data_IF_582111785986
#
_entry.id   IF_582111785986
#
_cell.length_a   1.000
_cell.length_b   1.000
_cell.length_c   1.000
_cell.angle_alpha   90.00
_cell.angle_beta   90.00
_cell.angle_gamma   90.00
#
_symmetry.space_group_name_H-M   'P 1'
#
loop_
_entity.id
_entity.type
_entity.pdbx_description
1 polymer ?
#
# COMPACT_ATOMS: atom_id res chain seq x y z
N UNK A 1 -1.72 -1.33 28.99
CA UNK A 1 -1.96 0.01 29.19
C UNK A 1 -1.17 0.46 27.93
N UNK A 2 -2.38 1.27 26.71
CA UNK A 2 -2.47 2.15 25.77
C UNK A 2 -1.31 2.53 26.12
N UNK A 3 0.20 2.58 25.40
CA UNK A 3 1.53 3.68 25.35
C UNK A 3 0.80 4.29 24.40
N UNK A 4 -0.22 5.79 24.33
CA UNK A 4 -0.75 6.79 23.65
C UNK A 4 0.89 7.75 23.54
N UNK A 5 1.08 7.56 22.28
CA UNK A 5 2.53 8.32 22.17
C UNK A 5 2.50 9.94 22.26
N UNK A 6 3.02 10.44 22.79
CA UNK A 6 2.62 11.70 23.35
C UNK A 6 2.59 12.81 21.85
N UNK A 7 2.16 13.71 21.76
CA UNK A 7 2.31 14.85 20.29
C UNK A 7 3.82 15.19 19.54
N UNK A 8 4.71 15.05 20.88
CA UNK A 8 6.00 15.29 20.90
C UNK A 8 6.70 14.47 19.78
N UNK A 9 6.04 13.28 19.98
CA UNK A 9 6.48 11.81 19.53
C UNK A 9 5.70 11.02 18.56
N UNK A 10 4.82 11.77 18.10
CA UNK A 10 3.91 11.26 17.22
C UNK A 10 4.33 11.07 15.18
N UNK A 11 5.19 12.74 15.28
CA UNK A 11 5.74 12.85 14.06
C UNK A 11 6.80 11.88 13.90
N UNK A 12 7.74 11.33 14.91
CA UNK A 12 8.61 10.67 14.65
C UNK A 12 9.04 9.11 13.85
N UNK A 13 9.54 9.22 12.79
CA UNK A 13 9.58 8.01 12.29
C UNK A 13 10.10 6.66 13.09
N UNK A 14 10.02 5.85 12.68
CA UNK A 14 9.39 4.42 13.68
C UNK A 14 10.57 3.74 13.90
N UNK A 15 11.73 3.38 12.63
CA UNK A 15 12.49 3.16 11.97
C UNK A 15 14.15 3.93 12.17
N UNK A 16 15.15 3.44 12.02
CA UNK A 16 16.10 4.41 12.06
C UNK A 16 16.20 4.13 10.41
N UNK A 17 15.99 5.26 9.75
CA UNK A 17 16.55 5.41 8.27
C UNK A 17 14.80 5.17 7.62
N UNK A 18 13.74 5.02 7.93
CA UNK A 18 12.27 5.46 7.63
C UNK A 18 12.29 6.99 7.52
N UNK A 19 11.30 7.11 6.31
CA UNK A 19 11.11 8.87 5.91
C UNK A 19 10.39 9.60 7.47
N UNK A 20 10.55 11.03 7.11
CA UNK A 20 10.04 11.22 8.03
C UNK A 20 8.40 11.22 7.82
N UNK A 21 7.08 11.21 8.92
CA UNK A 21 5.45 10.91 8.57
C UNK A 21 5.22 12.59 8.11
N UNK A 22 4.06 12.31 7.33
CA UNK A 22 3.67 13.68 6.74
C UNK A 22 3.09 14.03 7.81
N UNK A 23 3.19 15.86 8.04
CA UNK A 23 2.21 16.18 8.86
C UNK A 23 0.92 16.86 8.43
N UNK A 24 1.05 17.27 7.02
CA UNK A 24 -0.50 17.05 6.07
C UNK A 24 -0.34 16.09 4.84
N UNK A 25 -1.51 15.89 5.24
CA UNK A 25 -1.71 14.67 2.94
C UNK A 25 -1.25 15.89 2.28
N UNK A 26 -0.55 14.76 1.39
CA UNK A 26 -0.35 15.27 0.00
C UNK A 26 -1.72 15.90 -0.57
N UNK A 27 -1.47 16.90 -1.44
CA UNK A 27 -2.84 17.40 -2.02
C UNK A 27 -2.80 16.63 -3.81
N UNK A 28 -3.51 16.04 -4.10
CA UNK A 28 -4.33 15.27 -5.03
C UNK A 28 -5.30 15.05 -5.21
N UNK A 29 -6.08 14.80 -6.56
CA UNK A 29 -7.15 14.51 -6.72
C UNK A 29 -6.90 12.78 -6.39
N UNK A 30 -8.25 12.45 -5.27
CA UNK A 30 -8.88 11.01 -5.07
C UNK A 30 -10.59 10.89 -5.53
N UNK A 31 -11.03 11.56 -6.18
CA UNK A 31 -12.70 11.67 -6.46
C UNK A 31 -12.82 10.36 -6.91
N UNK A 32 -12.26 9.17 -7.48
CA UNK A 32 -12.57 7.80 -8.06
C UNK A 32 -11.44 6.90 -6.97
N UNK A 33 -11.49 5.31 -6.62
CA UNK A 33 -10.61 4.63 -6.58
C UNK A 33 -10.79 3.62 -7.25
N UNK A 34 -10.27 3.55 -8.46
CA UNK A 34 -10.56 2.22 -9.52
C UNK A 34 -9.73 0.85 -9.08
N UNK A 35 -10.53 -0.13 -8.69
CA UNK A 35 -10.40 -0.99 -8.12
C UNK A 35 -9.63 -2.46 -9.46
N UNK A 36 -8.39 -2.71 -9.33
CA UNK A 36 -7.93 -3.74 -10.26
C UNK A 36 -7.57 -5.11 -9.76
N UNK A 37 -7.94 -6.45 -9.82
CA UNK A 37 -7.69 -7.47 -9.83
C UNK A 37 -6.45 -7.85 -11.13
N UNK A 38 -5.53 -7.69 -9.67
CA UNK A 38 -3.94 -7.73 -10.65
C UNK A 38 -3.64 -9.05 -10.85
N UNK A 39 -4.41 -10.28 -10.92
CA UNK A 39 -4.09 -11.55 -11.18
C UNK A 39 -4.58 -11.03 -12.42
N UNK A 40 -5.67 -10.71 -13.05
CA UNK A 40 -6.31 -10.81 -14.56
C UNK A 40 -5.47 -9.66 -15.77
N UNK A 41 -4.54 -10.95 -16.15
CA UNK A 41 -4.15 -10.47 -16.99
C UNK A 41 -4.41 -9.59 -18.35
N UNK A 42 -5.49 -9.70 -19.02
CA UNK A 42 -6.52 -8.91 -19.53
C UNK A 42 -6.59 -7.20 -19.18
N UNK A 43 -6.80 -7.38 -18.02
CA UNK A 43 -6.95 -6.00 -17.28
C UNK A 43 -5.99 -5.55 -16.65
N UNK A 44 -4.75 -6.35 -16.57
CA UNK A 44 -3.59 -5.46 -16.07
C UNK A 44 -2.90 -4.63 -17.08
N UNK A 45 -3.12 -5.68 -18.62
CA UNK A 45 -2.73 -5.00 -19.86
C UNK A 45 -2.95 -4.11 -20.12
N UNK A 46 -4.08 -3.14 -19.72
CA UNK A 46 -5.27 -1.60 -19.93
C UNK A 46 -4.37 -0.48 -18.93
N UNK A 47 -3.32 -1.13 -17.86
CA UNK A 47 -3.46 -0.29 -16.71
C UNK A 47 -2.53 1.20 -17.53
N UNK A 48 -1.73 0.77 -18.80
CA UNK A 48 -1.14 1.86 -19.43
C UNK A 48 -2.46 2.97 -19.60
N UNK A 49 -3.52 2.45 -20.18
CA UNK A 49 -4.38 3.42 -20.96
C UNK A 49 -5.39 3.92 -19.89
N UNK A 50 -5.79 3.13 -18.75
CA UNK A 50 -6.15 3.76 -17.37
C UNK A 50 -5.65 4.53 -16.78
N UNK A 51 -3.84 4.55 -16.57
CA UNK A 51 -3.34 5.59 -15.92
C UNK A 51 -3.81 7.04 -16.50
N UNK A 52 -4.22 8.12 -16.10
CA UNK A 52 -4.28 9.47 -16.14
C UNK A 52 -5.83 9.94 -16.56
N UNK A 53 -6.86 8.03 -16.47
CA UNK A 53 -8.19 8.62 -17.03
C UNK A 53 -8.73 8.64 -15.52
N UNK A 54 -8.39 8.09 -14.27
CA UNK A 54 -8.67 7.85 -12.66
C UNK A 54 -7.80 8.78 -12.04
N UNK A 55 -8.66 9.02 -10.86
CA UNK A 55 -7.77 9.68 -9.95
C UNK A 55 -6.72 8.68 -9.37
N UNK A 56 -7.12 7.60 -8.97
CA UNK A 56 -6.33 6.45 -8.19
C UNK A 56 -6.91 4.91 -8.85
N UNK A 57 -5.30 4.25 -8.89
CA UNK A 57 -5.58 2.90 -9.06
C UNK A 57 -5.12 2.04 -7.91
N UNK A 58 -5.93 1.48 -7.50
CA UNK A 58 -6.05 0.30 -6.44
C UNK A 58 -6.08 -1.29 -6.58
N UNK A 59 -4.64 -1.86 -6.36
CA UNK A 59 -4.57 -3.21 -6.89
C UNK A 59 -5.00 -4.30 -5.81
N UNK A 60 -6.14 -4.78 -6.33
CA UNK A 60 -6.62 -5.89 -5.23
C UNK A 60 -6.27 -6.80 -4.93
N UNK A 61 -6.18 -7.57 -3.64
CA UNK A 61 -5.45 -8.34 -3.30
C UNK A 61 -6.45 -9.42 -2.55
N UNK A 62 -7.53 -8.98 -1.54
CA UNK A 62 -8.25 -9.62 -1.15
C UNK A 62 -9.80 -10.33 -1.35
N UNK A 63 -10.83 -9.20 -0.94
CA UNK A 63 -11.96 -10.05 -1.44
C UNK A 63 -12.11 -9.97 -3.03
N UNK A 64 -12.61 -11.02 -3.04
CA UNK A 64 -12.73 -11.06 -4.84
C UNK A 64 -11.97 -11.44 -5.59
N UNK A 65 -10.45 -12.01 -4.77
CA UNK A 65 -9.46 -12.55 -5.33
C UNK A 65 -9.65 -14.13 -4.45
N UNK A 66 -9.51 -15.36 -5.71
CA UNK A 66 -9.87 -16.42 -5.28
C UNK A 66 -8.07 -16.73 -4.38
N UNK A 67 -8.61 -17.93 -3.05
CA UNK A 67 -7.00 -18.13 -2.73
C UNK A 67 -6.03 -18.30 -3.38
N UNK A 68 -6.32 -19.51 -4.08
CA UNK A 68 -4.97 -19.61 -4.81
C UNK A 68 -4.43 -18.93 -6.33
N UNK A 69 -4.99 -17.62 -6.07
CA UNK A 69 -4.82 -16.73 -6.68
C UNK A 69 -4.25 -15.38 -6.19
N UNK A 70 -3.66 -15.65 -4.77
CA UNK A 70 -3.30 -14.63 -3.98
C UNK A 70 -2.09 -14.05 -4.13
N UNK A 71 -1.29 -15.05 -4.37
CA UNK A 71 0.01 -14.82 -4.80
C UNK A 71 0.72 -14.18 -6.40
N UNK A 72 -0.35 -15.29 -7.33
CA UNK A 72 -0.49 -14.62 -8.39
C UNK A 72 -1.07 -12.81 -8.92
N UNK A 73 -2.08 -12.70 -7.71
CA UNK A 73 -2.61 -11.11 -7.43
C UNK A 73 -1.44 -10.25 -6.95
N UNK A 74 -0.89 -10.67 -5.91
CA UNK A 74 0.77 -9.83 -5.46
C UNK A 74 1.91 -9.57 -6.45
N UNK A 75 1.72 -10.80 -7.32
CA UNK A 75 3.35 -10.89 -8.42
C UNK A 75 2.79 -9.73 -9.12
N UNK A 76 1.68 -10.07 -9.44
CA UNK A 76 0.69 -9.28 -10.89
C UNK A 76 0.64 -7.49 -10.28
N UNK A 77 0.22 -7.45 -9.11
CA UNK A 77 0.52 -6.06 -8.71
C UNK A 77 1.97 -5.17 -8.84
N UNK A 78 2.82 -6.76 -7.88
CA UNK A 78 4.44 -5.44 -8.14
C UNK A 78 4.92 -5.48 -9.61
N UNK A 79 4.34 -6.13 -10.94
CA UNK A 79 4.59 -6.20 -11.99
C UNK A 79 3.72 -4.73 -12.92
N UNK A 80 2.57 -4.95 -12.38
CA UNK A 80 1.94 -3.47 -13.07
C UNK A 80 2.43 -2.49 -12.31
N UNK A 81 2.90 -2.38 -11.23
CA UNK A 81 3.57 -1.27 -10.58
C UNK A 81 5.00 -0.52 -11.30
N UNK A 82 5.63 -1.97 -11.39
CA UNK A 82 7.20 -2.03 -11.82
C UNK A 82 7.14 -1.25 -13.33
N UNK A 83 6.13 -1.85 -14.29
CA UNK A 83 6.48 -1.77 -15.74
C UNK A 83 5.58 -0.53 -15.65
N UNK A 84 4.89 0.10 -15.20
CA UNK A 84 4.09 1.46 -15.70
C UNK A 84 4.52 2.30 -15.03
N UNK A 85 4.15 3.89 -15.70
CA UNK A 85 4.47 4.81 -14.78
C UNK A 85 2.79 5.17 -15.42
N UNK A 86 2.61 6.34 -13.91
CA UNK A 86 1.23 6.39 -13.60
C UNK A 86 1.33 7.85 -13.42
N UNK A 87 2.49 8.95 -13.69
CA UNK A 87 2.30 10.27 -13.32
C UNK A 87 1.61 10.98 -12.32
N UNK A 88 0.47 11.44 -12.65
CA UNK A 88 -0.44 12.19 -11.73
C UNK A 88 -1.59 11.10 -10.45
N UNK A 89 -1.73 10.21 -11.11
CA UNK A 89 -2.53 8.90 -10.74
C UNK A 89 -1.86 8.15 -9.60
N UNK A 90 -2.60 8.46 -8.70
CA UNK A 90 -2.16 7.23 -7.50
C UNK A 90 -2.17 6.02 -7.23
N UNK A 91 -1.09 5.95 -7.09
CA UNK A 91 -0.81 4.05 -6.44
C UNK A 91 -1.35 3.43 -5.37
N UNK A 92 -2.25 2.88 -5.08
CA UNK A 92 -2.72 2.00 -3.85
C UNK A 92 -2.89 0.21 -4.29
N UNK A 93 -3.01 -0.35 -2.75
CA UNK A 93 -3.33 -1.58 -3.29
C UNK A 93 -3.92 -1.76 -1.83
N UNK A 94 -4.87 -2.74 -1.84
CA UNK A 94 -5.74 -3.45 -0.99
C UNK A 94 -5.50 -4.80 -0.58
N UNK A 95 -4.34 -4.70 0.80
CA UNK A 95 -3.78 -5.84 1.05
C UNK A 95 -4.76 -6.84 1.84
N UNK A 96 -4.40 -8.11 1.72
CA UNK A 96 -5.25 -9.05 3.14
C UNK A 96 -5.59 -8.39 4.40
N UNK A 97 -6.43 -8.82 4.78
CA UNK A 97 -6.63 -8.69 6.17
C UNK A 97 -5.43 -9.58 7.13
N UNK A 98 -5.10 -9.14 8.34
CA UNK A 98 -4.55 -9.14 9.22
C UNK A 98 -4.39 -10.46 9.64
N UNK A 99 -5.25 -10.93 9.73
CA UNK A 99 -5.40 -12.73 10.56
C UNK A 99 -5.22 -13.54 9.03
N UNK A 100 -5.13 -13.19 7.93
CA UNK A 100 -5.29 -13.68 7.03
C UNK A 100 -3.10 -14.50 6.94
N UNK A 101 -3.17 -15.96 6.00
CA UNK A 101 -1.94 -16.27 5.41
C UNK A 101 -1.01 -15.16 4.59
N UNK A 102 -1.63 -14.37 4.02
CA UNK A 102 -0.78 -13.80 2.97
C UNK A 102 -0.20 -12.39 2.86
N UNK A 103 -0.98 -11.74 4.05
CA UNK A 103 -1.01 -10.06 4.18
C UNK A 103 0.72 -10.06 4.70
N UNK A 104 1.51 -10.62 5.64
CA UNK A 104 2.64 -10.41 5.57
C UNK A 104 3.46 -10.73 4.40
N UNK A 105 3.17 -11.29 3.61
CA UNK A 105 4.11 -11.31 2.26
C UNK A 105 3.40 -10.21 1.21
N UNK A 106 2.35 -9.81 0.81
CA UNK A 106 1.43 -8.81 0.62
C UNK A 106 2.51 -7.23 0.73
N UNK A 107 2.67 -7.13 2.32
CA UNK A 107 3.42 -5.86 2.71
C UNK A 107 5.05 -6.11 2.32
N UNK A 108 4.96 -7.10 3.02
CA UNK A 108 7.03 -7.34 2.43
C UNK A 108 7.42 -7.40 1.32
N UNK A 109 6.67 -7.95 0.31
CA UNK A 109 7.38 -8.30 -1.24
C UNK A 109 7.02 -6.55 -2.10
N UNK A 110 5.75 -6.34 -1.33
CA UNK A 110 5.18 -5.06 -2.34
C UNK A 110 6.21 -3.92 -2.39
N UNK A 111 6.02 -3.67 -0.67
CA UNK A 111 7.26 -2.76 0.09
C UNK A 111 8.97 -2.99 -0.76
N UNK A 112 9.03 -4.59 -0.89
CA UNK A 112 10.53 -4.18 -1.52
C UNK A 112 10.57 -3.90 -2.66
N UNK A 113 9.87 -4.36 -3.17
CA UNK A 113 9.74 -4.60 -5.25
C UNK A 113 9.36 -2.74 -5.40
N UNK A 114 8.35 -2.03 -5.05
CA UNK A 114 7.86 -0.99 -5.82
C UNK A 114 7.30 -0.21 -4.90
N UNK A 115 7.88 0.09 -3.72
CA UNK A 115 7.52 1.04 -2.15
C UNK A 115 7.82 2.50 -2.51
N UNK A 116 8.46 2.79 -3.49
CA UNK A 116 8.72 4.28 -3.88
C UNK A 116 7.81 4.76 -4.82
N UNK A 117 6.91 3.39 -5.33
CA UNK A 117 5.84 3.56 -6.70
C UNK A 117 4.57 4.12 -5.50
N UNK A 118 4.27 3.42 -4.78
CA UNK A 118 3.44 3.25 -3.61
C UNK A 118 3.02 4.19 -3.13
N UNK A 119 1.56 4.84 -3.35
CA UNK A 119 1.10 6.26 -2.24
C UNK A 119 0.22 5.36 -0.66
N UNK A 120 -0.31 4.72 -0.85
CA UNK A 120 -1.87 3.94 -0.08
C UNK A 120 -1.57 2.58 0.17
N UNK A 121 -1.59 2.23 1.31
CA UNK A 121 -2.07 0.38 1.61
C UNK A 121 -3.04 1.05 2.14
N UNK A 122 -4.14 -0.19 1.65
CA UNK A 122 -5.55 0.15 2.32
C UNK A 122 -5.18 -1.19 2.92
N UNK A 123 -6.00 -1.22 4.05
CA UNK A 123 -5.68 -2.15 5.01
C UNK A 123 -7.66 -2.46 5.65
N UNK A 124 -7.77 -3.69 4.91
CA UNK A 124 -9.26 -3.88 4.79
C UNK A 124 -9.45 -4.73 6.68
N UNK A 125 -11.19 -4.57 7.10
CA UNK A 125 -11.55 -4.90 8.44
C UNK A 125 -10.35 -4.48 9.76
N UNK A 126 -10.29 -3.43 9.91
CA UNK A 126 -9.51 -2.83 11.33
C UNK A 126 -10.27 -2.67 12.25
N UNK A 127 -10.20 -3.28 13.21
CA UNK A 127 -11.43 -3.43 14.19
C UNK A 127 -10.67 -2.47 15.73
N UNK A 128 -9.40 -1.79 15.59
CA UNK A 128 -8.78 -0.69 16.19
C UNK A 128 -7.38 -0.56 15.99
N UNK A 129 -6.61 0.44 17.43
CA UNK A 129 -5.74 1.25 17.27
C UNK A 129 -4.71 0.19 16.75
N UNK A 130 -4.42 -0.70 17.17
CA UNK A 130 -3.54 -1.56 17.15
C UNK A 130 -3.20 -2.46 16.31
N UNK A 131 -4.41 -2.00 14.97
CA UNK A 131 -4.48 -2.80 13.58
C UNK A 131 -3.21 -1.90 12.96
N UNK A 132 -3.68 -0.74 13.05
CA UNK A 132 -2.74 0.41 12.64
C UNK A 132 -1.62 0.90 13.36
N UNK A 133 -1.26 0.10 14.38
CA UNK A 133 0.23 0.35 15.00
C UNK A 133 1.20 -0.88 14.62
N UNK A 134 0.29 -1.55 14.02
CA UNK A 134 0.90 -3.46 13.90
C UNK A 134 1.60 -3.13 12.38
N UNK A 135 0.71 -2.31 11.67
CA UNK A 135 1.32 -1.98 9.98
C UNK A 135 2.30 -0.74 10.05
N UNK A 136 2.01 0.36 10.65
CA UNK A 136 2.74 1.52 10.79
C UNK A 136 4.11 1.27 11.41
N UNK A 137 4.31 0.55 12.16
CA UNK A 137 5.86 -0.28 12.61
C UNK A 137 6.09 -1.28 11.65
N UNK A 138 5.63 -1.54 11.10
CA UNK A 138 6.22 -3.11 9.97
C UNK A 138 6.83 -1.85 8.84
N UNK A 139 6.12 -0.80 8.29
CA UNK A 139 6.09 -0.40 7.48
C UNK A 139 6.77 0.55 7.42
N UNK A 140 6.81 1.46 8.54
CA UNK A 140 8.95 1.73 8.94
C UNK A 140 9.89 1.49 8.85
N UNK A 141 10.07 -0.04 8.98
CA UNK A 141 10.55 -1.00 9.39
C UNK A 141 11.21 -1.54 7.93
N UNK A 142 9.89 -1.67 6.70
CA UNK A 142 10.59 -1.72 5.54
C UNK A 142 10.93 -0.68 4.87
N UNK A 143 9.94 0.33 4.53
CA UNK A 143 11.03 1.86 4.39
C UNK A 143 12.64 1.94 4.50
N UNK A 144 12.23 1.82 5.89
CA UNK A 144 14.20 1.66 6.44
C UNK A 144 14.65 0.47 5.52
N UNK A 145 14.51 -0.40 5.49
CA UNK A 145 15.11 -1.28 4.96
C UNK A 145 15.49 -1.62 3.65
N UNK A 146 14.19 -1.15 2.47
CA UNK A 146 14.70 -0.74 0.99
C UNK A 146 14.58 0.80 0.38
N UNK A 147 14.84 1.76 1.45
CA UNK A 147 15.28 3.02 1.15
C UNK A 147 13.92 3.73 0.34
N UNK A 148 12.90 3.39 1.07
CA UNK A 148 11.65 4.41 0.50
C UNK A 148 12.04 5.51 1.11
N UNK A 149 12.02 6.60 -0.05
CA UNK A 149 11.97 8.09 -0.10
C UNK A 149 10.46 8.80 0.12
N UNK A 150 9.68 8.06 0.91
CA UNK A 150 8.40 8.95 0.81
C UNK A 150 7.38 7.89 1.96
N UNK A 151 6.78 8.24 3.18
CA UNK A 151 6.06 7.29 3.77
C UNK A 151 4.94 6.98 2.71
N UNK A 152 4.57 5.42 3.06
CA UNK A 152 3.70 4.95 2.41
C UNK A 152 2.68 5.07 3.51
N UNK A 153 1.15 5.99 2.91
CA UNK A 153 -0.15 6.05 4.11
C UNK A 153 -0.34 4.83 4.23
N UNK A 154 -1.42 4.88 5.29
CA UNK A 154 -2.03 3.70 5.78
C UNK A 154 -3.92 4.03 5.32
N UNK A 155 -4.56 3.52 4.78
CA UNK A 155 -5.98 3.49 4.69
C UNK A 155 -6.80 2.68 5.24
N UNK A 156 -7.74 2.56 5.93
CA UNK A 156 -8.39 1.43 6.74
C UNK A 156 -9.76 2.16 6.94
#
# INVERSE_FOLDING_TARGET
MASTRTPAKHFSPLAIGAPEPFRTLPVKLERMIHFVPPHNEKIRSKIKDLAGQVDVVLGNLEDAVPMDQKENARKGFIEMVRDNDFGATGVWTRINCLNSPWVLDDVTEIVAAVGNKLDVIMLPKVEGPWDIHYLDQLLAQLEAKHGVKKPILIHA
#
